data_IF_404413385181
#
_entry.id   IF_404413385181
#
_cell.length_a   1.000
_cell.length_b   1.000
_cell.length_c   1.000
_cell.angle_alpha   90.00
_cell.angle_beta   90.00
_cell.angle_gamma   90.00
#
_symmetry.space_group_name_H-M   'P 1'
#
loop_
_entity.id
_entity.type
_entity.pdbx_description
1 polymer ?
#
# COMPACT_ATOMS: atom_id res chain seq x y z
N UNK A 1 5.71 -26.19 -22.64
CA UNK A 1 5.67 -24.66 -23.05
C UNK A 1 4.17 -24.07 -22.02
N UNK A 2 3.04 -25.04 -21.94
CA UNK A 2 2.29 -24.64 -21.21
C UNK A 2 2.40 -24.19 -20.02
N UNK A 3 3.03 -24.42 -19.19
CA UNK A 3 3.29 -24.34 -17.35
C UNK A 3 4.37 -22.95 -17.35
N UNK A 4 5.35 -23.30 -18.59
CA UNK A 4 6.12 -22.42 -18.38
C UNK A 4 5.20 -20.94 -18.58
N UNK A 5 4.65 -20.76 -19.68
CA UNK A 5 3.85 -19.74 -19.89
C UNK A 5 3.08 -18.81 -18.48
N UNK A 6 2.12 -19.82 -18.15
CA UNK A 6 1.00 -19.52 -17.40
C UNK A 6 1.97 -19.28 -15.96
N UNK A 7 3.38 -19.78 -15.49
CA UNK A 7 3.90 -19.14 -14.07
C UNK A 7 4.60 -17.83 -14.53
N UNK A 8 4.88 -17.86 -16.17
CA UNK A 8 5.73 -16.67 -16.23
C UNK A 8 4.59 -15.34 -16.27
N UNK A 9 3.36 -15.72 -16.84
CA UNK A 9 2.17 -14.41 -16.25
C UNK A 9 1.71 -14.42 -14.71
N UNK A 10 1.59 -15.49 -14.41
CA UNK A 10 1.24 -15.13 -12.68
C UNK A 10 2.85 -14.75 -12.12
N UNK A 11 3.90 -14.71 -11.98
CA UNK A 11 4.66 -13.88 -11.49
C UNK A 11 5.12 -12.56 -11.57
N UNK A 12 4.53 -12.36 -13.00
CA UNK A 12 4.70 -10.82 -13.87
C UNK A 12 3.67 -10.07 -12.89
N UNK A 13 2.42 -10.57 -13.43
CA UNK A 13 1.11 -9.93 -13.03
C UNK A 13 1.12 -10.05 -11.50
N UNK A 14 1.72 -10.99 -10.73
CA UNK A 14 1.57 -10.51 -9.09
C UNK A 14 3.14 -9.67 -8.37
N UNK A 15 4.03 -9.78 -8.87
CA UNK A 15 5.13 -8.61 -8.74
C UNK A 15 4.33 -6.99 -9.50
N UNK A 16 3.81 -7.07 -10.46
CA UNK A 16 3.53 -5.63 -10.83
C UNK A 16 2.54 -5.07 -9.93
N UNK A 17 1.30 -5.87 -9.53
CA UNK A 17 0.47 -5.44 -8.89
C UNK A 17 0.45 -5.39 -7.28
N UNK A 18 1.18 -6.30 -6.61
CA UNK A 18 1.69 -5.83 -5.43
C UNK A 18 2.80 -5.28 -4.86
N UNK A 19 3.93 -4.75 -5.74
CA UNK A 19 5.27 -3.97 -5.55
C UNK A 19 4.85 -2.51 -6.04
N UNK A 20 4.50 -2.01 -5.09
CA UNK A 20 4.02 -0.11 -5.35
C UNK A 20 3.91 0.26 -3.93
N UNK A 21 4.09 1.77 -3.76
CA UNK A 21 4.14 2.60 -2.82
C UNK A 21 2.48 2.82 -2.34
N UNK A 22 1.71 2.23 -3.30
CA UNK A 22 0.18 2.44 -3.29
C UNK A 22 -0.26 1.43 -2.56
N UNK A 23 0.43 0.18 -2.99
CA UNK A 23 0.23 -0.93 -1.96
C UNK A 23 0.49 -0.95 -0.68
N UNK A 24 1.52 -0.87 -0.23
CA UNK A 24 1.94 -0.30 1.24
C UNK A 24 0.95 0.15 2.20
N UNK A 25 0.98 1.74 1.50
CA UNK A 25 1.09 2.71 2.28
C UNK A 25 -0.70 2.77 2.41
N UNK A 26 -1.67 2.21 0.84
CA UNK A 26 -2.65 1.95 0.76
C UNK A 26 -3.40 0.56 2.05
N UNK A 27 -2.55 -0.12 2.13
CA UNK A 27 -3.18 -1.41 2.86
C UNK A 27 -3.00 -0.92 4.74
N UNK A 28 -1.54 0.25 4.77
CA UNK A 28 -1.37 0.40 6.22
C UNK A 28 -3.06 1.11 6.69
N UNK A 29 -3.27 1.91 5.72
CA UNK A 29 -4.42 2.89 5.79
C UNK A 29 -5.71 2.34 5.97
N UNK A 30 -5.81 1.44 4.84
CA UNK A 30 -7.08 0.29 5.63
C UNK A 30 -7.36 -0.05 6.96
N UNK A 31 -6.18 -0.71 7.44
CA UNK A 31 -5.45 -1.49 8.35
C UNK A 31 -6.27 -0.87 9.62
N UNK A 32 -5.35 0.16 10.03
CA UNK A 32 -5.56 1.58 11.01
C UNK A 32 -6.57 2.50 11.10
N UNK A 33 -7.26 3.05 9.80
CA UNK A 33 -8.15 3.50 9.36
C UNK A 33 -9.63 3.29 9.29
N UNK A 34 -9.90 2.02 8.16
CA UNK A 34 -10.57 1.43 7.34
C UNK A 34 -10.80 2.26 6.17
N UNK A 35 -10.13 2.98 5.64
CA UNK A 35 -9.58 3.78 4.48
C UNK A 35 -9.26 2.98 3.53
N UNK A 36 -10.01 2.16 2.43
CA UNK A 36 -9.11 1.28 1.25
C UNK A 36 -9.86 2.18 -0.09
N UNK A 37 -9.96 3.59 0.07
CA UNK A 37 -9.55 4.32 -1.15
C UNK A 37 -8.75 4.31 -1.91
N UNK A 38 -7.31 4.62 -1.51
CA UNK A 38 -6.13 4.08 -2.28
C UNK A 38 -6.13 2.74 -2.86
N UNK A 39 -6.68 1.45 -2.17
CA UNK A 39 -6.58 -0.20 -2.61
C UNK A 39 -7.39 -0.09 -3.67
N UNK A 40 -8.94 0.57 -3.68
CA UNK A 40 -9.97 1.01 -4.41
C UNK A 40 -9.34 1.23 -6.23
N UNK A 41 -8.81 2.70 -5.54
CA UNK A 41 -7.70 2.88 -6.59
C UNK A 41 -7.32 2.21 -7.59
N UNK A 42 -6.24 1.89 -6.71
CA UNK A 42 -5.16 0.78 -7.23
C UNK A 42 -5.71 -0.50 -7.94
N UNK A 43 -7.04 -0.79 -7.33
CA UNK A 43 -7.53 -2.16 -8.52
C UNK A 43 -8.44 -1.69 -9.16
N UNK A 44 -8.75 -0.53 -9.27
CA UNK A 44 -9.34 -0.72 -10.74
C UNK A 44 -7.99 0.00 -11.66
N UNK A 45 -7.07 0.39 -11.57
CA UNK A 45 -6.03 0.52 -12.30
C UNK A 45 -5.16 -0.96 -12.61
N UNK A 46 -5.21 -1.53 -11.57
CA UNK A 46 -4.65 -2.87 -12.03
C UNK A 46 -5.47 -3.77 -12.70
N UNK A 47 -7.21 -3.98 -12.68
CA UNK A 47 -7.78 -4.78 -13.52
C UNK A 47 -7.66 -4.22 -15.01
N UNK A 48 -7.32 -2.85 -15.39
CA UNK A 48 -6.93 -2.52 -16.62
C UNK A 48 -5.93 -3.11 -17.17
N UNK A 49 -4.95 -3.05 -16.00
CA UNK A 49 -3.46 -3.59 -16.51
C UNK A 49 -3.40 -5.44 -16.48
N UNK A 50 -4.99 -5.71 -15.78
CA UNK A 50 -5.00 -7.07 -16.01
C UNK A 50 -5.64 -7.66 -17.15
N UNK A 51 -5.92 -6.81 -18.19
CA UNK A 51 -6.79 -6.99 -19.18
C UNK A 51 -5.88 -7.54 -20.41
N UNK A 52 -4.93 -6.09 -20.26
CA UNK A 52 -3.76 -6.10 -21.19
C UNK A 52 -2.74 -7.30 -20.94
N UNK A 53 -2.18 -7.52 -19.97
CA UNK A 53 -1.18 -8.67 -19.29
C UNK A 53 -2.08 -10.33 -19.57
N UNK A 54 -3.21 -10.03 -19.46
CA UNK A 54 -4.14 -11.51 -20.04
C UNK A 54 -3.96 -12.15 -20.88
N UNK A 55 -3.92 -10.77 -22.23
CA UNK A 55 -4.01 -10.78 -23.34
C UNK A 55 -2.65 -11.00 -24.25
N UNK A 56 -1.51 -10.47 -23.20
CA UNK A 56 -0.31 -11.14 -23.77
C UNK A 56 0.51 -12.41 -22.99
N UNK A 57 0.19 -12.58 -21.50
CA UNK A 57 0.88 -13.46 -21.05
C UNK A 57 0.39 -14.76 -20.38
N UNK A 58 -1.38 -14.93 -21.36
CA UNK A 58 -2.46 -15.63 -21.03
C UNK A 58 -2.69 -15.49 -19.61
N UNK A 59 -3.81 -16.94 -19.15
CA UNK A 59 -4.69 -17.16 -17.68
C UNK A 59 -3.72 -17.25 -16.66
N UNK A 60 -2.46 -17.22 -16.74
CA UNK A 60 -1.52 -17.05 -15.13
C UNK A 60 -1.78 -15.75 -14.56
N UNK A 61 -2.21 -14.52 -14.97
CA UNK A 61 -2.28 -13.45 -14.74
C UNK A 61 -3.74 -13.47 -13.88
N UNK A 62 -4.85 -14.03 -14.14
CA UNK A 62 -6.01 -14.04 -13.30
C UNK A 62 -5.75 -14.46 -11.79
N UNK A 63 -4.80 -15.80 -11.23
CA UNK A 63 -3.88 -16.30 -10.69
C UNK A 63 -3.26 -15.33 -9.29
N UNK A 64 -2.82 -14.05 -9.97
CA UNK A 64 -2.29 -13.02 -9.64
C UNK A 64 -2.77 -12.26 -8.06
N UNK A 65 -4.73 -11.72 -8.38
CA UNK A 65 -5.01 -12.06 -7.44
C UNK A 65 -5.34 -12.85 -5.86
N UNK A 66 -4.29 -14.22 -5.67
CA UNK A 66 -4.11 -14.87 -4.42
C UNK A 66 -3.08 -13.98 -4.18
N UNK A 67 -1.53 -13.57 -4.46
CA UNK A 67 -0.80 -13.17 -4.13
C UNK A 67 -1.34 -11.78 -3.69
N UNK A 68 -2.32 -10.86 -4.41
CA UNK A 68 -2.32 -9.95 -3.99
C UNK A 68 -3.29 -10.07 -2.85
N UNK A 69 -4.19 -10.80 -2.96
CA UNK A 69 -5.27 -11.35 -1.27
C UNK A 69 -4.27 -11.40 -0.29
N UNK A 70 -3.14 -12.27 -0.25
CA UNK A 70 -1.89 -12.76 0.47
C UNK A 70 -1.40 -11.41 1.13
N UNK A 71 -0.40 -10.99 0.17
CA UNK A 71 0.23 -9.65 0.66
C UNK A 71 -0.58 -8.43 0.87
N UNK A 72 -1.40 -7.92 0.22
CA UNK A 72 -2.14 -6.80 0.69
C UNK A 72 -3.36 -6.99 1.45
N UNK A 73 -4.31 -7.54 1.53
CA UNK A 73 -4.84 -8.21 2.68
C UNK A 73 -3.97 -8.46 4.15
N UNK A 74 -2.78 -9.28 3.93
CA UNK A 74 -1.94 -9.79 4.97
C UNK A 74 -1.36 -8.28 5.64
N UNK A 75 -0.64 -7.36 4.65
CA UNK A 75 -0.61 -6.01 5.36
C UNK A 75 -1.42 -5.46 5.77
N UNK A 76 -3.06 -5.20 4.90
CA UNK A 76 -3.63 -4.93 6.50
C UNK A 76 -4.49 -5.00 7.13
N UNK A 77 -4.07 -6.33 7.66
CA UNK A 77 -4.65 -7.09 8.46
C UNK A 77 -3.71 -6.96 9.56
N UNK A 78 -2.62 -7.03 9.42
CA UNK A 78 -1.18 -6.46 10.27
C UNK A 78 -1.05 -5.52 10.48
N UNK A 79 -1.87 -4.48 10.10
CA UNK A 79 -1.29 -2.79 10.37
C UNK A 79 -3.52 -2.75 11.13
N UNK A 80 -4.08 -3.53 10.98
CA UNK A 80 -5.32 -3.70 11.94
C UNK A 80 -5.00 -3.94 13.02
N UNK A 81 -4.07 -4.88 13.17
CA UNK A 81 -3.81 -6.03 14.58
C UNK A 81 -2.71 -4.61 15.46
N UNK A 82 -1.65 -4.01 14.19
CA UNK A 82 -0.93 -3.30 14.98
C UNK A 82 -1.64 -1.86 15.79
N UNK A 83 -2.58 -1.85 15.38
CA UNK A 83 -3.64 -0.41 15.89
C UNK A 83 -4.16 -0.54 17.23
N UNK A 84 -3.47 -2.09 17.81
CA UNK A 84 -4.18 -1.85 19.84
C UNK A 84 -2.48 -1.61 20.21
N UNK A 85 -1.61 -1.77 19.65
CA UNK A 85 -0.13 -1.09 20.25
C UNK A 85 0.03 0.33 19.77
N UNK A 86 -0.73 0.99 18.84
CA UNK A 86 -0.39 2.56 18.81
C UNK A 86 -1.45 3.58 19.79
N UNK A 87 -1.33 4.56 20.13
CA UNK A 87 -2.37 5.60 20.45
C UNK A 87 -2.41 6.41 19.76
N UNK A 88 -3.71 7.23 20.16
CA UNK A 88 -4.33 7.91 19.57
C UNK A 88 -3.53 8.93 18.57
N UNK A 89 -2.33 9.88 19.52
CA UNK A 89 -1.53 10.86 18.62
C UNK A 89 -0.76 9.81 17.98
N UNK A 90 0.03 8.72 17.72
CA UNK A 90 0.76 7.93 16.93
C UNK A 90 0.04 8.14 15.99
N UNK A 91 -1.39 7.37 15.86
CA UNK A 91 -2.24 7.12 15.10
C UNK A 91 -2.59 8.23 14.02
N UNK A 92 -2.84 9.53 14.29
CA UNK A 92 -3.16 10.90 14.14
C UNK A 92 -2.06 11.57 12.90
N UNK A 93 -0.09 11.42 13.68
CA UNK A 93 0.81 11.34 12.98
C UNK A 93 0.86 10.52 12.15
N UNK A 94 0.88 9.35 12.25
CA UNK A 94 0.62 8.27 11.12
C UNK A 94 -0.66 8.63 9.95
N UNK A 95 -1.68 9.03 10.21
CA UNK A 95 -2.60 9.24 9.23
C UNK A 95 -1.94 10.50 8.56
N UNK A 96 -2.09 11.81 8.88
CA UNK A 96 -1.29 12.92 8.66
C UNK A 96 0.03 12.96 7.44
N UNK A 97 1.19 12.03 7.72
CA UNK A 97 2.49 11.66 7.17
C UNK A 97 1.30 10.78 5.69
N UNK A 98 0.71 10.12 5.98
CA UNK A 98 -0.34 9.02 5.23
C UNK A 98 -1.37 10.03 4.25
N UNK A 99 -1.45 11.11 4.55
CA UNK A 99 -2.23 11.77 4.08
C UNK A 99 -1.53 12.90 2.67
N UNK A 100 -0.44 13.49 3.50
CA UNK A 100 0.55 14.38 2.74
C UNK A 100 1.26 12.80 1.43
N UNK A 101 1.19 11.56 1.89
CA UNK A 101 1.88 10.58 0.58
C UNK A 101 0.66 10.41 -0.44
N UNK A 102 -0.59 10.36 0.19
CA UNK A 102 -1.58 10.30 -0.77
C UNK A 102 -2.00 11.24 -1.71
N UNK A 103 -1.62 12.64 -1.68
CA UNK A 103 -1.58 13.94 -2.08
C UNK A 103 0.04 13.91 -2.92
N UNK A 104 0.54 13.56 -2.49
CA UNK A 104 1.63 13.24 -3.73
C UNK A 104 1.34 12.08 -4.78
N UNK A 105 0.63 10.80 -4.08
CA UNK A 105 0.36 9.97 -5.22
C UNK A 105 -0.53 10.39 -5.97
N UNK A 106 -1.14 11.32 -5.34
CA UNK A 106 -2.61 12.06 -6.59
C UNK A 106 -1.81 12.60 -7.67
N UNK A 107 -0.76 13.58 -6.97
CA UNK A 107 0.09 14.57 -8.12
C UNK A 107 0.80 13.49 -8.99
N UNK A 108 1.12 12.41 -8.56
CA UNK A 108 1.99 11.37 -9.52
C UNK A 108 1.14 10.87 -10.50
N UNK A 109 0.03 10.34 -10.39
CA UNK A 109 -1.31 9.48 -10.82
C UNK A 109 -1.70 10.61 -11.80
N UNK A 110 -2.12 12.24 -11.66
CA UNK A 110 -2.46 13.23 -12.52
C UNK A 110 -1.21 13.16 -13.78
N UNK A 111 0.08 12.55 -13.23
CA UNK A 111 1.20 13.06 -14.10
C UNK A 111 1.65 14.63 -14.43
N UNK A 112 1.08 15.31 -13.07
CA UNK A 112 1.52 16.31 -12.75
C UNK A 112 2.94 16.73 -12.12
N UNK A 113 3.94 16.03 -10.98
CA UNK A 113 4.76 15.83 -10.85
C UNK A 113 4.99 14.24 -10.32
N UNK A 114 6.50 13.83 -10.98
CA UNK A 114 6.83 12.66 -10.46
C UNK A 114 7.69 12.89 -8.83
N UNK A 115 6.75 12.56 -7.97
CA UNK A 115 7.32 12.36 -6.45
C UNK A 115 7.65 10.84 -6.11
N UNK A 116 8.94 10.26 -5.39
CA UNK A 116 9.31 8.85 -5.82
C UNK A 116 8.65 8.26 -3.75
N UNK A 117 7.26 8.43 -4.06
CA UNK A 117 6.31 8.04 -2.75
C UNK A 117 7.33 6.94 -1.96
N UNK A 118 7.91 5.84 -2.84
CA UNK A 118 8.14 4.94 -1.78
C UNK A 118 9.54 4.73 -1.01
N UNK A 119 10.21 6.07 -1.50
CA UNK A 119 11.31 6.83 -0.30
C UNK A 119 10.63 7.33 0.53
N UNK A 120 9.48 7.85 0.62
CA UNK A 120 8.55 8.76 1.70
C UNK A 120 8.23 7.20 3.13
N UNK A 121 8.06 5.89 2.23
CA UNK A 121 7.44 4.79 3.32
C UNK A 121 8.29 5.09 4.80
N UNK A 122 9.61 5.08 4.78
CA UNK A 122 9.73 4.96 6.01
C UNK A 122 9.42 6.14 7.26
N UNK A 123 8.54 7.10 6.71
CA UNK A 123 8.27 8.12 7.21
C UNK A 123 6.97 7.59 8.06
N UNK A 124 6.37 6.51 7.59
CA UNK A 124 4.95 6.37 8.31
C UNK A 124 5.61 5.39 9.65
N UNK A 125 7.04 4.54 9.61
CA UNK A 125 7.74 4.17 11.00
C UNK A 125 8.05 5.36 11.83
N UNK A 126 8.03 6.60 11.31
CA UNK A 126 8.89 7.60 11.73
C UNK A 126 8.19 8.55 12.55
N UNK A 127 6.71 8.76 12.02
CA UNK A 127 6.07 9.12 12.53
C UNK A 127 5.57 8.51 13.82
N UNK A 128 4.80 7.83 14.44
CA UNK A 128 4.72 6.98 15.77
C UNK A 128 5.92 6.86 16.66
N UNK A 129 6.88 7.16 16.22
CA UNK A 129 8.87 7.04 16.82
C UNK A 129 8.71 7.81 17.39
N UNK A 130 8.61 9.10 16.46
CA UNK A 130 8.88 10.72 16.96
C UNK A 130 7.91 10.60 17.93
N UNK A 131 6.36 10.99 18.07
CA UNK A 131 5.32 10.73 18.93
C UNK A 131 5.72 9.74 20.62
N UNK A 132 6.39 8.71 20.31
CA UNK A 132 6.68 7.83 21.30
C UNK A 132 7.96 8.43 22.20
N UNK A 133 8.84 9.10 21.23
CA UNK A 133 9.77 9.36 22.10
C UNK A 133 9.64 11.00 22.95
N UNK A 134 8.22 11.86 22.00
CA UNK A 134 8.26 13.14 22.88
C UNK A 134 7.45 12.83 23.88
N UNK A 135 6.81 11.63 24.09
CA UNK A 135 5.95 11.19 25.15
C UNK A 135 6.93 10.69 26.33
N UNK A 136 8.07 9.97 26.14
CA UNK A 136 9.10 9.59 27.01
C UNK A 136 9.81 10.74 27.57
N UNK A 137 9.76 11.93 26.73
CA UNK A 137 10.33 12.89 26.97
C UNK A 137 9.42 14.33 28.39
N UNK A 138 8.26 13.66 28.46
CA UNK A 138 7.16 14.04 29.06
C UNK A 138 6.53 14.99 28.58
N UNK A 139 6.41 15.28 27.08
CA UNK A 139 5.87 16.56 26.24
C UNK A 139 4.38 15.95 26.29
N UNK A 140 3.44 16.21 26.92
CA UNK A 140 1.94 16.21 26.49
C UNK A 140 1.97 16.49 25.18
N UNK A 141 2.03 15.72 24.09
CA UNK A 141 0.84 15.92 22.54
C UNK A 141 -0.34 15.32 22.50
N UNK A 142 -1.18 16.55 22.76
CA UNK A 142 -2.60 16.56 22.68
C UNK A 142 -2.96 15.92 21.34
#
# INVERSE_FOLDING_TARGET
>A
HSMAHFTEGFVTASLVFCVGPMTILGSIQDGLTGDYSLLAIKAMLDGFAALAFASSLGMGVVFSVLTILIYQGGLSLLAGLAQNALNSAMIAEMSATGGVMILAIGLLLLDLKRIRVANMLPALIIAPLVVAALQALGIAIS
#
